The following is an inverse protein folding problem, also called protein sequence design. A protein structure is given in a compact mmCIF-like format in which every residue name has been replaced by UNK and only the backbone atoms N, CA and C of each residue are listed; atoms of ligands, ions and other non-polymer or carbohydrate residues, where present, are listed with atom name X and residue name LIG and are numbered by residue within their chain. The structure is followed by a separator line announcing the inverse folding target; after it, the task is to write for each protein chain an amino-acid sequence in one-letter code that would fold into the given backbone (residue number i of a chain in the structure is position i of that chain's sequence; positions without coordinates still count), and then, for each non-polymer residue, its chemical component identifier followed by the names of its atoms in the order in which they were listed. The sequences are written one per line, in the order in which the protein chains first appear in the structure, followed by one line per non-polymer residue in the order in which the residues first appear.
data_IF_658730073805
#
_entry.id   IF_658730073805
#
_cell.length_a   1.000
_cell.length_b   1.000
_cell.length_c   1.000
_cell.angle_alpha   90.00
_cell.angle_beta   90.00
_cell.angle_gamma   90.00
#
_symmetry.space_group_name_H-M   'P 1'
#
loop_
_entity.id
_entity.type
_entity.pdbx_description
1 polymer ?
#
# COMPACT_ATOMS: atom_id res chain seq x y z
N UNK A 1 -38.22 55.19 -54.33
CA UNK A 1 -38.00 54.44 -52.72
C UNK A 1 -37.88 53.45 -52.86
N UNK A 2 -36.32 53.16 -52.85
CA UNK A 2 -36.19 51.23 -53.01
C UNK A 2 -36.05 51.26 -51.40
N UNK A 3 -36.45 50.06 -51.16
CA UNK A 3 -36.28 49.49 -49.85
C UNK A 3 -35.29 48.21 -49.19
N UNK A 4 -34.00 48.65 -49.26
CA UNK A 4 -32.96 47.42 -48.54
C UNK A 4 -33.64 46.50 -47.77
N UNK A 5 -33.53 45.19 -48.16
CA UNK A 5 -33.86 44.32 -46.59
C UNK A 5 -32.26 44.06 -46.43
N UNK A 6 -32.23 44.17 -44.95
CA UNK A 6 -30.97 43.58 -44.82
C UNK A 6 -31.22 42.34 -44.38
N UNK A 7 -30.70 40.96 -44.73
CA UNK A 7 -31.36 39.60 -43.86
C UNK A 7 -29.70 39.36 -42.86
N UNK A 8 -30.38 39.03 -41.62
CA UNK A 8 -29.13 39.01 -40.25
C UNK A 8 -29.15 37.64 -40.53
N UNK A 9 -27.88 36.46 -40.62
CA UNK A 9 -27.49 35.52 -40.53
C UNK A 9 -27.51 35.06 -39.50
N UNK A 10 -27.87 35.12 -38.48
CA UNK A 10 -27.59 34.14 -36.72
C UNK A 10 -26.88 32.98 -37.02
N UNK A 11 -25.15 33.09 -37.03
CA UNK A 11 -24.64 31.92 -36.58
C UNK A 11 -24.74 31.53 -35.11
N UNK A 12 -25.25 30.52 -34.87
CA UNK A 12 -25.36 29.86 -34.28
C UNK A 12 -23.84 28.51 -33.78
N UNK A 13 -23.07 29.69 -32.86
CA UNK A 13 -21.77 28.57 -32.28
C UNK A 13 -22.46 27.60 -31.28
N UNK A 14 -22.15 26.34 -32.10
CA UNK A 14 -21.92 25.08 -31.40
C UNK A 14 -21.10 24.96 -30.25
N UNK A 15 -21.15 25.20 -28.94
CA UNK A 15 -20.12 25.26 -28.09
C UNK A 15 -20.39 23.78 -28.06
N UNK A 16 -19.32 22.85 -28.06
CA UNK A 16 -18.94 21.49 -27.37
C UNK A 16 -18.59 21.60 -26.24
N UNK A 17 -19.17 21.47 -25.36
CA UNK A 17 -18.00 21.40 -24.25
C UNK A 17 -17.05 20.76 -24.18
N UNK A 18 -15.82 20.83 -24.15
CA UNK A 18 -14.36 20.30 -24.46
C UNK A 18 -14.26 19.32 -22.82
N UNK A 19 -14.76 18.62 -22.96
CA UNK A 19 -14.76 17.58 -21.73
C UNK A 19 -13.46 16.71 -21.49
N UNK A 20 -12.12 18.03 -20.52
CA UNK A 20 -10.85 18.00 -19.51
C UNK A 20 -11.07 16.47 -19.00
N UNK A 21 -11.24 15.14 -19.86
CA UNK A 21 -10.76 14.44 -19.12
C UNK A 21 -9.31 14.43 -18.63
N UNK A 22 -9.28 14.00 -17.10
CA UNK A 22 -7.92 14.15 -16.85
C UNK A 22 -7.39 13.13 -17.35
N UNK A 23 -5.89 13.52 -17.12
CA UNK A 23 -4.77 12.44 -17.68
C UNK A 23 -4.39 11.60 -17.16
N UNK A 24 -5.27 10.98 -17.54
CA UNK A 24 -5.42 9.08 -16.69
C UNK A 24 -4.01 8.22 -17.09
N UNK A 25 -3.79 7.57 -16.65
CA UNK A 25 -2.22 6.65 -16.58
C UNK A 25 -2.65 4.97 -16.97
N UNK A 26 -2.16 5.07 -18.40
CA UNK A 26 -2.37 3.81 -19.22
C UNK A 26 -2.92 3.37 -20.47
N UNK A 27 -4.07 3.19 -20.65
CA UNK A 27 -5.03 2.69 -21.79
C UNK A 27 -5.93 4.29 -22.11
N UNK A 28 -5.50 5.90 -22.85
CA UNK A 28 -6.45 6.92 -22.51
C UNK A 28 -7.61 6.71 -23.56
N UNK A 29 -7.46 5.56 -24.58
CA UNK A 29 -8.92 5.32 -25.31
C UNK A 29 -9.84 4.55 -24.41
N UNK A 30 -9.69 3.76 -23.32
CA UNK A 30 -10.52 3.63 -21.85
C UNK A 30 -11.93 4.44 -21.89
N UNK A 31 -13.14 4.03 -21.82
CA UNK A 31 -14.50 4.67 -21.57
C UNK A 31 -14.33 5.41 -20.25
N UNK A 32 -13.84 4.67 -18.99
CA UNK A 32 -13.71 5.26 -18.04
C UNK A 32 -12.37 5.37 -17.24
N UNK A 33 -11.84 6.01 -16.42
CA UNK A 33 -10.62 5.35 -16.01
C UNK A 33 -11.21 4.71 -14.24
N UNK A 34 -10.30 3.94 -13.04
CA UNK A 34 -9.95 2.92 -12.20
C UNK A 34 -9.59 3.71 -11.39
N UNK A 35 -9.86 4.43 -10.06
CA UNK A 35 -8.85 5.04 -8.81
C UNK A 35 -8.23 3.44 -8.28
N UNK A 36 -6.55 3.91 -8.08
CA UNK A 36 -5.96 2.90 -7.49
C UNK A 36 -5.38 3.88 -6.35
N UNK A 37 -5.76 3.01 -5.25
CA UNK A 37 -4.90 3.46 -3.50
C UNK A 37 -3.41 2.63 -3.35
N UNK A 38 -2.76 3.88 -3.11
CA UNK A 38 -1.29 3.17 -2.72
C UNK A 38 -1.12 3.26 -1.05
N UNK A 39 -0.71 2.28 -0.05
CA UNK A 39 -0.65 2.33 0.87
C UNK A 39 0.82 2.68 0.94
N UNK A 40 0.80 4.31 1.98
CA UNK A 40 1.78 4.69 2.32
C UNK A 40 2.91 4.24 2.99
N UNK A 41 3.94 3.52 2.31
CA UNK A 41 4.43 3.00 2.93
C UNK A 41 6.34 3.67 3.12
N UNK A 42 6.34 4.32 1.92
CA UNK A 42 7.60 5.43 1.78
C UNK A 42 6.94 6.60 1.57
N UNK A 43 8.23 7.64 0.84
CA UNK A 43 7.89 8.77 0.76
C UNK A 43 6.82 9.16 -0.31
N UNK A 44 5.63 9.89 -0.45
CA UNK A 44 4.69 9.53 -1.47
C UNK A 44 5.15 9.93 -2.95
N UNK A 45 6.24 10.81 -3.26
CA UNK A 45 7.39 10.86 -4.50
C UNK A 45 7.51 9.40 -4.85
N UNK A 46 8.18 9.04 -4.43
CA UNK A 46 8.76 7.75 -4.74
C UNK A 46 7.31 6.68 -4.97
N UNK A 47 6.29 6.76 -4.30
CA UNK A 47 5.26 5.94 -4.47
C UNK A 47 4.73 5.97 -5.84
N UNK A 48 4.80 7.57 -6.41
CA UNK A 48 4.46 7.78 -7.72
C UNK A 48 5.09 7.82 -8.74
N UNK A 49 6.81 7.13 -8.66
CA UNK A 49 7.39 7.21 -9.41
C UNK A 49 7.67 6.10 -9.61
N UNK A 50 7.30 5.18 -8.68
CA UNK A 50 7.20 3.51 -8.92
C UNK A 50 6.10 2.99 -9.37
N UNK A 51 5.12 3.17 -9.23
CA UNK A 51 3.56 2.94 -9.79
C UNK A 51 3.34 3.24 -10.93
N UNK A 52 3.35 4.91 -10.95
CA UNK A 52 3.11 5.56 -12.71
C UNK A 52 3.70 4.32 -14.03
N UNK A 53 5.25 4.09 -13.76
CA UNK A 53 5.44 3.08 -15.01
C UNK A 53 4.46 1.61 -14.76
N UNK A 54 4.52 1.51 -13.73
CA UNK A 54 3.24 0.05 -13.53
C UNK A 54 2.13 0.38 -14.12
N UNK A 55 1.13 1.45 -14.14
CA UNK A 55 0.10 1.09 -13.93
C UNK A 55 0.24 1.44 -15.42
N UNK A 56 1.23 2.46 -16.22
CA UNK A 56 1.22 2.85 -17.66
C UNK A 56 0.97 1.29 -18.25
N UNK A 57 1.85 0.16 -17.80
CA UNK A 57 1.68 -0.62 -18.46
C UNK A 57 1.15 -1.84 -18.15
N UNK A 58 0.63 -1.57 -17.15
CA UNK A 58 -0.85 -2.61 -16.64
C UNK A 58 -2.39 -1.95 -17.13
N UNK A 59 -2.81 -0.47 -17.44
CA UNK A 59 -3.38 -0.12 -18.47
C UNK A 59 -3.25 -0.63 -19.53
N UNK A 60 -2.09 -0.22 -20.94
CA UNK A 60 -2.08 -0.33 -21.98
C UNK A 60 -2.20 -2.14 -22.16
N UNK A 61 -1.79 -2.99 -21.54
CA UNK A 61 -1.94 -4.51 -21.13
C UNK A 61 -3.57 -5.14 -21.23
N UNK A 62 -4.54 -4.28 -20.23
CA UNK A 62 -5.54 -4.26 -19.81
C UNK A 62 -6.90 -4.04 -20.34
N UNK A 63 -6.73 -2.74 -21.65
CA UNK A 63 -6.99 -1.81 -22.04
C UNK A 63 -7.90 -1.29 -21.00
N UNK A 64 -6.95 -0.62 -19.74
CA UNK A 64 -7.93 0.58 -19.11
C UNK A 64 -6.98 1.48 -18.65
N UNK A 65 -7.61 2.53 -17.95
CA UNK A 65 -7.26 3.63 -17.65
C UNK A 65 -7.01 4.17 -16.00
N UNK A 66 -5.74 4.62 -15.46
CA UNK A 66 -6.11 4.43 -14.14
C UNK A 66 -5.79 5.79 -13.47
N UNK A 67 -6.74 6.30 -12.07
CA UNK A 67 -6.20 7.27 -11.54
C UNK A 67 -5.59 7.43 -10.27
N UNK A 68 -4.25 7.72 -10.10
CA UNK A 68 -3.34 6.63 -9.15
C UNK A 68 -3.44 8.01 -8.13
N UNK A 69 -3.76 7.19 -6.96
CA UNK A 69 -4.32 8.52 -5.53
C UNK A 69 -3.12 7.55 -4.62
N UNK A 70 -2.36 8.61 -3.78
CA UNK A 70 -1.26 7.95 -2.92
C UNK A 70 -1.71 9.15 -1.54
N UNK A 71 -2.16 8.37 -0.66
CA UNK A 71 -2.83 9.19 0.78
C UNK A 71 -1.79 9.83 1.17
N UNK A 72 -1.48 10.80 2.08
CA UNK A 72 -0.25 10.77 2.63
C UNK A 72 -0.08 10.06 4.27
N UNK A 73 -1.10 9.75 4.38
CA UNK A 73 -0.67 9.01 5.59
C UNK A 73 -1.20 7.89 5.65
N UNK A 74 -1.55 6.27 6.45
CA UNK A 74 -1.83 5.32 7.10
C UNK A 74 -3.04 5.32 7.37
N UNK A 75 -3.62 6.74 8.27
CA UNK A 75 -4.99 6.61 8.45
C UNK A 75 -5.74 7.32 7.67
N UNK A 76 -5.38 8.32 6.93
CA UNK A 76 -6.01 9.15 6.07
C UNK A 76 -6.35 7.42 4.54
N UNK A 77 -5.16 6.55 4.41
CA UNK A 77 -5.52 5.78 3.32
C UNK A 77 -6.62 4.65 3.89
N UNK A 78 -6.67 4.30 4.82
CA UNK A 78 -7.42 3.76 5.63
C UNK A 78 -8.86 4.10 5.79
N UNK A 79 -8.78 5.68 5.98
CA UNK A 79 -10.34 6.56 5.98
C UNK A 79 -10.55 5.95 4.61
N UNK A 80 -10.25 5.80 3.06
CA UNK A 80 -11.00 5.73 2.07
C UNK A 80 -10.98 4.43 1.81
N UNK A 81 -10.13 3.41 2.14
CA UNK A 81 -10.09 1.85 1.93
C UNK A 81 -11.79 1.65 2.21
N UNK A 82 -11.80 1.71 3.67
CA UNK A 82 -13.00 1.07 4.46
C UNK A 82 -14.11 2.19 4.25
N UNK A 83 -13.90 3.26 3.78
CA UNK A 83 -15.23 3.82 2.93
C UNK A 83 -15.89 3.53 1.23
N UNK A 84 -15.18 2.06 1.09
CA UNK A 84 -15.10 1.30 0.25
C UNK A 84 -14.95 2.86 -1.43
N UNK A 85 -13.88 4.04 -0.86
CA UNK A 85 -13.65 4.44 -2.37
C UNK A 85 -13.18 3.72 -3.36
N UNK A 86 -11.96 3.13 -2.85
CA UNK A 86 -10.75 2.72 -4.15
C UNK A 86 -11.60 1.76 -4.90
N UNK A 87 -11.29 1.88 -6.38
CA UNK A 87 -12.05 0.72 -7.32
C UNK A 87 -10.43 -0.55 -7.27
N UNK A 88 -9.73 -0.16 -7.29
CA UNK A 88 -8.52 -0.99 -7.10
C UNK A 88 -7.45 -0.51 -5.27
N UNK A 89 -6.70 -1.15 -4.98
CA UNK A 89 -5.83 -0.70 -3.91
C UNK A 89 -5.09 -2.01 -4.01
N UNK A 90 -3.37 -1.23 -3.66
CA UNK A 90 -2.04 -1.68 -3.28
C UNK A 90 -2.13 -1.78 -1.74
N UNK A 91 -2.51 -2.88 -0.93
CA UNK A 91 -2.75 -3.13 0.22
C UNK A 91 -2.04 -3.85 1.51
N UNK A 92 -1.80 -3.51 2.61
CA UNK A 92 -0.92 -4.65 3.58
C UNK A 92 -2.11 -5.77 3.68
N UNK A 93 -1.50 -6.39 4.36
CA UNK A 93 -2.31 -7.77 4.40
C UNK A 93 -3.33 -7.72 5.66
N UNK A 94 -3.52 -6.86 6.87
CA UNK A 94 -4.64 -6.75 8.08
C UNK A 94 -5.49 -5.93 6.87
N UNK A 95 -5.04 -4.67 6.12
CA UNK A 95 -5.98 -3.63 5.07
C UNK A 95 -6.53 -4.83 4.33
N UNK A 96 -5.99 -5.61 3.91
CA UNK A 96 -6.74 -6.64 3.09
C UNK A 96 -7.96 -7.68 3.44
N UNK A 97 -7.92 -7.93 5.29
CA UNK A 97 -9.20 -8.56 6.00
C UNK A 97 -10.05 -7.41 5.95
N UNK A 98 -9.97 -6.27 6.70
CA UNK A 98 -10.75 -5.63 7.02
C UNK A 98 -11.12 -4.60 5.87
N UNK A 99 -10.89 -4.42 4.74
CA UNK A 99 -11.60 -3.75 2.92
C UNK A 99 -12.50 -5.03 2.67
N UNK A 100 -12.73 -6.55 3.09
CA UNK A 100 -12.99 -7.38 2.74
C UNK A 100 -13.81 -7.90 3.46
N UNK A 101 -13.69 -7.67 4.81
CA UNK A 101 -14.92 -7.54 5.85
C UNK A 101 -15.86 -6.16 5.47
N UNK A 102 -15.19 -5.11 5.39
CA UNK A 102 -15.91 -3.70 5.19
C UNK A 102 -17.42 -3.93 3.64
N UNK A 103 -16.64 -4.26 2.70
CA UNK A 103 -16.81 -3.85 0.99
C UNK A 103 -16.44 -5.10 0.40
N UNK A 104 -16.12 -6.45 0.81
CA UNK A 104 -15.81 -7.77 0.32
C UNK A 104 -14.86 -7.57 -1.07
N UNK A 105 -13.75 -6.43 -0.89
CA UNK A 105 -12.66 -6.78 -1.61
C UNK A 105 -11.96 -7.69 -1.74
N UNK A 106 -11.40 -7.86 -3.24
CA UNK A 106 -10.85 -9.18 -3.50
C UNK A 106 -9.57 -9.28 -4.00
N UNK A 107 -8.44 -9.64 -3.30
CA UNK A 107 -7.04 -9.89 -3.46
C UNK A 107 -7.05 -10.39 -4.99
N UNK A 108 -6.09 -9.86 -6.10
CA UNK A 108 -6.11 -10.43 -7.17
C UNK A 108 -4.71 -10.72 -7.21
N UNK A 109 -3.86 -10.38 -6.80
CA UNK A 109 -2.75 -10.37 -6.73
C UNK A 109 -1.64 -10.16 -5.44
N UNK A 110 -0.31 -10.65 -5.57
CA UNK A 110 0.14 -10.67 -4.49
C UNK A 110 1.71 -10.60 -5.18
N UNK A 111 2.92 -10.20 -4.33
CA UNK A 111 4.69 -11.29 -4.60
C UNK A 111 4.65 -12.61 -4.21
N UNK A 112 4.96 -13.94 -5.01
CA UNK A 112 5.64 -15.20 -4.79
C UNK A 112 6.39 -15.28 -4.47
N UNK A 113 7.28 -14.40 -4.31
CA UNK A 113 8.82 -14.66 -3.64
C UNK A 113 9.09 -14.44 -2.57
N UNK A 114 8.42 -13.08 -2.01
CA UNK A 114 8.64 -12.36 -0.77
C UNK A 114 7.51 -12.22 -0.05
N UNK A 115 7.84 -13.27 1.10
CA UNK A 115 6.93 -13.26 2.47
C UNK A 115 7.22 -12.34 3.20
N UNK A 116 6.34 -11.68 4.23
CA UNK A 116 6.48 -10.50 4.81
C UNK A 116 6.61 -11.18 6.63
N UNK A 117 7.72 -10.45 6.98
CA UNK A 117 7.98 -10.74 8.19
C UNK A 117 7.72 -9.50 9.16
N UNK A 118 7.01 -9.42 10.23
CA UNK A 118 7.69 -7.89 11.31
C UNK A 118 9.14 -8.20 11.82
N UNK A 119 9.92 -6.96 12.07
CA UNK A 119 11.13 -6.97 12.67
C UNK A 119 11.23 -6.33 14.17
N UNK A 120 11.45 -6.57 15.38
CA UNK A 120 12.04 -5.51 16.01
C UNK A 120 13.67 -5.56 15.65
N UNK A 121 13.79 -3.91 15.56
CA UNK A 121 15.18 -3.65 15.92
C UNK A 121 15.61 -3.02 16.29
N UNK A 122 16.96 -3.36 16.96
CA UNK A 122 17.50 -2.41 17.96
C UNK A 122 18.76 -1.82 17.25
N UNK A 123 19.85 -0.83 18.28
CA UNK A 123 21.32 -0.46 17.47
C UNK A 123 21.93 -1.42 17.86
N UNK A 124 23.00 -1.98 16.50
CA UNK A 124 23.79 -2.97 16.64
C UNK A 124 24.69 -3.11 17.48
N UNK A 125 25.34 -2.01 18.28
CA UNK A 125 26.18 -2.04 19.63
C UNK A 125 25.26 -1.91 21.08
N UNK A 126 23.73 -1.99 21.18
CA UNK A 126 22.74 -2.50 21.82
C UNK A 126 23.35 -3.82 22.95
N UNK A 127 22.98 -3.40 24.17
CA UNK A 127 23.06 -4.91 24.97
C UNK A 127 21.84 -5.60 25.61
N UNK A 128 20.43 -5.23 24.30
CA UNK A 128 19.06 -5.68 24.40
C UNK A 128 19.66 -6.71 23.63
N UNK A 129 19.40 -8.23 24.18
CA UNK A 129 19.48 -9.11 23.60
C UNK A 129 18.15 -10.01 23.01
N UNK A 130 17.35 -9.79 24.48
CA UNK A 130 15.86 -10.53 24.61
C UNK A 130 14.58 -9.46 24.43
N UNK A 131 13.76 -10.38 23.66
CA UNK A 131 12.35 -9.32 24.01
C UNK A 131 12.13 -8.54 25.42
N UNK A 132 12.08 -9.46 26.26
CA UNK A 132 12.24 -8.51 27.46
C UNK A 132 12.62 -7.85 28.43
N UNK A 133 13.75 -7.74 27.90
CA UNK A 133 14.78 -6.19 28.32
C UNK A 133 14.00 -5.51 27.81
N UNK A 134 12.91 -4.98 26.64
CA UNK A 134 11.82 -4.24 26.36
C UNK A 134 10.90 -3.70 26.80
N UNK A 135 10.67 -4.42 28.16
CA UNK A 135 9.55 -4.11 28.81
C UNK A 135 9.41 -2.52 29.69
N UNK A 136 9.10 -2.12 29.80
CA UNK A 136 8.80 -0.66 30.37
C UNK A 136 9.24 0.74 29.24
N UNK A 137 9.62 0.13 28.12
CA UNK A 137 10.95 0.58 27.06
C UNK A 137 9.46 1.80 26.14
N UNK A 138 9.88 2.35 25.81
CA UNK A 138 9.58 2.95 24.67
C UNK A 138 9.53 2.68 22.92
N UNK A 139 8.73 2.18 21.87
CA UNK A 139 9.46 1.67 20.82
C UNK A 139 8.45 2.51 19.69
N UNK A 140 9.48 2.77 18.98
CA UNK A 140 9.03 2.99 17.87
C UNK A 140 8.33 2.20 16.85
N UNK A 141 7.21 2.65 16.31
CA UNK A 141 6.80 2.11 14.84
C UNK A 141 6.07 3.42 13.88
N UNK A 142 5.93 2.65 12.63
CA UNK A 142 5.84 4.01 11.61
C UNK A 142 3.84 4.40 11.66
N UNK A 143 3.43 3.68 12.16
CA UNK A 143 2.31 4.06 12.05
C UNK A 143 0.97 3.21 12.91
N UNK A 144 0.21 2.75 13.73
CA UNK A 144 -0.50 2.39 14.61
C UNK A 144 -0.77 1.33 14.12
N UNK A 145 -1.59 1.16 12.79
CA UNK A 145 -1.83 -0.12 11.54
C UNK A 145 -1.48 -0.49 11.08
N UNK A 146 0.13 0.04 10.91
CA UNK A 146 0.75 -0.53 9.80
C UNK A 146 1.27 -2.24 10.09
N UNK A 147 0.31 -3.01 9.50
CA UNK A 147 0.70 -4.73 9.75
C UNK A 147 1.65 -5.22 10.70
N UNK A 148 2.61 -5.21 9.78
CA UNK A 148 3.98 -6.26 9.92
C UNK A 148 5.04 -5.51 11.10
N UNK A 149 4.85 -4.35 10.80
CA UNK A 149 5.91 -3.27 11.67
C UNK A 149 5.22 -3.04 12.78
N UNK A 150 3.69 -2.72 12.93
CA UNK A 150 3.45 -2.49 14.19
C UNK A 150 2.00 -3.33 14.94
N UNK A 151 1.01 -3.43 13.85
CA UNK A 151 0.04 -4.72 14.81
C UNK A 151 0.22 -5.58 14.95
N UNK A 152 1.29 -6.53 14.35
CA UNK A 152 2.06 -7.80 14.63
C UNK A 152 2.37 -8.32 15.79
N UNK A 153 3.69 -6.91 15.30
CA UNK A 153 5.21 -6.61 16.61
C UNK A 153 3.89 -6.13 17.87
N UNK A 154 2.97 -5.01 18.17
CA UNK A 154 2.37 -4.75 19.23
C UNK A 154 1.62 -6.30 19.85
N UNK A 155 1.18 -7.02 19.26
CA UNK A 155 0.29 -8.04 19.36
C UNK A 155 1.23 -9.12 19.93
N UNK A 156 2.86 -9.62 19.53
CA UNK A 156 3.29 -10.31 20.15
C UNK A 156 4.01 -10.21 21.33
N UNK A 157 4.12 -8.91 21.84
CA UNK A 157 5.21 -7.98 22.70
C UNK A 157 4.02 -8.22 23.89
N UNK A 158 2.74 -8.30 23.89
CA UNK A 158 1.39 -7.89 24.72
C UNK A 158 1.16 -9.77 24.58
N UNK A 159 1.32 -10.41 24.02
CA UNK A 159 0.94 -11.33 24.33
C UNK A 159 2.18 -12.30 25.00
N UNK A 160 3.34 -12.03 24.90
CA UNK A 160 4.56 -12.60 25.87
C UNK A 160 4.43 -11.45 27.25
N UNK A 161 3.52 -10.68 27.72
CA UNK A 161 3.54 -9.76 28.75
C UNK A 161 4.35 -8.50 28.67
N UNK A 162 5.32 -8.36 27.63
CA UNK A 162 5.88 -7.04 27.81
C UNK A 162 4.98 -6.05 27.59
N UNK A 163 4.86 -4.73 28.44
CA UNK A 163 4.36 -3.32 28.47
C UNK A 163 5.44 -2.69 28.29
N UNK A 164 4.96 -1.85 27.25
CA UNK A 164 5.59 -1.18 26.37
C UNK A 164 4.99 0.34 26.52
N UNK A 165 5.08 1.55 25.82
CA UNK A 165 4.94 2.94 25.42
C UNK A 165 5.24 2.86 23.50
N UNK A 166 3.88 2.88 22.98
CA UNK A 166 4.40 2.92 21.27
C UNK A 166 4.41 4.52 20.63
N UNK A 167 5.75 4.32 19.95
CA UNK A 167 5.79 5.83 19.79
C UNK A 167 5.61 6.06 18.14
N UNK A 168 4.42 6.62 17.37
CA UNK A 168 4.42 6.64 16.10
C UNK A 168 4.82 7.76 15.05
N UNK A 169 6.42 7.56 14.60
CA UNK A 169 7.01 7.85 13.55
C UNK A 169 6.48 8.74 12.24
N UNK A 170 5.58 7.68 11.73
CA UNK A 170 4.62 8.32 10.69
C UNK A 170 5.61 7.24 9.42
N UNK A 171 6.88 6.73 9.26
CA UNK A 171 7.36 6.56 8.39
C UNK A 171 7.67 4.89 8.87
N UNK A 172 8.36 3.96 8.09
CA UNK A 172 9.64 3.12 8.68
C UNK A 172 10.71 3.45 8.50
N UNK A 173 11.30 4.44 7.85
CA UNK A 173 13.00 5.30 7.64
C UNK A 173 12.83 5.93 9.13
N UNK A 174 12.03 6.79 9.03
CA UNK A 174 11.91 7.53 10.58
C UNK A 174 12.01 6.50 11.91
N UNK A 175 11.48 5.12 11.79
CA UNK A 175 11.77 4.17 12.21
C UNK A 175 13.22 3.74 13.10
N UNK A 176 13.50 3.77 11.81
CA UNK A 176 15.16 3.17 11.66
C UNK A 176 16.01 4.11 11.98
N UNK A 177 15.52 5.70 11.89
CA UNK A 177 16.43 6.95 12.40
C UNK A 177 16.40 7.24 13.85
N UNK A 178 15.44 7.15 14.50
CA UNK A 178 14.51 6.83 15.81
C UNK A 178 15.82 6.37 16.65
N UNK A 179 15.83 4.73 16.42
CA UNK A 179 16.43 3.71 16.74
C UNK A 179 17.98 4.19 16.98
N UNK A 180 18.62 3.79 15.61
CA UNK A 180 20.15 4.99 15.43
C UNK A 180 20.66 5.95 16.08
N UNK A 181 19.61 7.14 16.33
CA UNK A 181 20.01 8.16 17.23
C UNK A 181 19.59 8.21 18.30
N UNK A 182 19.10 6.93 19.16
CA UNK A 182 18.98 6.50 20.28
C UNK A 182 17.65 7.33 21.32
N UNK A 183 17.04 7.85 20.48
CA UNK A 183 15.46 8.32 21.05
C UNK A 183 14.94 6.98 21.60
N UNK A 184 15.22 6.02 20.99
CA UNK A 184 14.37 4.75 21.60
C UNK A 184 15.15 3.54 21.82
N UNK A 185 15.16 2.43 22.71
CA UNK A 185 15.99 1.41 22.41
C UNK A 185 15.47 0.64 21.43
N UNK A 186 14.30 0.30 20.83
CA UNK A 186 13.87 -0.89 19.84
C UNK A 186 12.92 0.02 18.67
N UNK A 187 12.80 -0.41 17.76
CA UNK A 187 11.80 -0.23 16.76
C UNK A 187 11.35 -1.49 15.58
N UNK A 188 9.97 -1.25 15.50
CA UNK A 188 9.38 -2.14 14.48
C UNK A 188 9.35 -1.71 13.05
N UNK A 189 10.09 -2.99 12.50
CA UNK A 189 10.42 -2.69 11.28
C UNK A 189 9.51 -3.66 10.42
N UNK A 190 9.54 -3.73 9.06
CA UNK A 190 9.31 -5.04 8.08
C UNK A 190 10.52 -5.44 7.22
N UNK A 191 10.43 -6.88 6.63
CA UNK A 191 11.45 -7.27 6.03
C UNK A 191 11.64 -6.51 4.77
N UNK A 192 10.99 -6.23 3.79
CA UNK A 192 10.63 -5.57 2.74
C UNK A 192 10.86 -4.14 2.48
N UNK A 193 11.13 -3.01 3.89
CA UNK A 193 11.01 -2.06 3.96
C UNK A 193 12.97 -1.91 4.52
N UNK A 194 13.30 -2.79 5.75
CA UNK A 194 14.45 -3.03 6.09
C UNK A 194 15.47 -3.14 5.39
N UNK A 195 15.07 -3.96 4.34
CA UNK A 195 16.45 -4.52 3.43
C UNK A 195 17.09 -4.05 2.28
N UNK A 196 15.88 -2.91 2.14
CA UNK A 196 15.95 -2.07 0.97
C UNK A 196 16.45 -0.65 1.22
N UNK A 197 16.92 -0.45 2.81
CA UNK A 197 17.71 0.76 3.31
C UNK A 197 18.83 0.67 3.39
N UNK A 198 19.66 2.34 3.09
CA UNK A 198 21.00 1.59 2.60
C UNK A 198 22.07 0.68 3.70
N UNK A 199 22.97 0.38 2.97
CA UNK A 199 23.97 0.04 4.11
C UNK A 199 24.49 0.78 5.52
N UNK A 200 24.67 1.86 5.31
CA UNK A 200 25.11 2.74 6.18
C UNK A 200 24.20 2.67 7.69
N UNK A 201 22.74 2.73 7.20
CA UNK A 201 21.27 2.12 7.84
C UNK A 201 21.24 0.79 8.71
N UNK A 202 21.53 -0.26 7.93
CA UNK A 202 21.47 -1.81 8.10
C UNK A 202 22.99 -2.00 9.28
N UNK A 203 23.81 -1.67 8.95
CA UNK A 203 24.75 -1.78 9.55
C UNK A 203 24.77 -1.21 10.63
N UNK A 204 24.30 -0.11 11.47
CA UNK A 204 23.95 0.42 12.43
C UNK A 204 23.00 -0.20 13.35
N UNK A 205 21.81 -1.43 12.73
CA UNK A 205 21.49 -1.74 13.31
C UNK A 205 21.25 -3.74 13.36
N UNK A 206 20.79 -3.95 14.01
CA UNK A 206 20.28 -5.55 14.46
C UNK A 206 19.41 -5.77 14.27
N UNK A 207 18.71 -7.13 14.32
CA UNK A 207 16.83 -7.57 14.25
C UNK A 207 17.37 -8.38 15.80
N UNK A 208 16.74 -8.10 16.21
CA UNK A 208 16.27 -8.66 17.61
C UNK A 208 15.37 -9.83 17.59
N UNK A 209 14.24 -9.91 16.72
CA UNK A 209 12.86 -10.39 16.68
C UNK A 209 12.57 -10.39 15.59
N UNK A 210 12.09 -12.03 14.57
CA UNK A 210 10.99 -11.99 13.53
C UNK A 210 9.94 -12.16 13.88
N UNK A 211 8.91 -12.09 13.19
CA UNK A 211 7.69 -12.21 13.32
C UNK A 211 7.81 -13.86 12.33
N UNK A 212 6.29 -14.50 12.89
CA UNK A 212 6.10 -15.44 11.38
C UNK A 212 5.92 -14.84 10.08
N UNK A 213 6.55 -15.41 9.60
CA UNK A 213 5.76 -15.22 7.71
C UNK A 213 4.35 -14.95 7.45
N UNK A 214 4.10 -13.87 6.72
CA UNK A 214 2.49 -13.88 5.99
C UNK A 214 3.06 -13.40 4.67
N UNK A 215 1.88 -13.66 3.83
CA UNK A 215 1.48 -13.77 2.20
C UNK A 215 1.78 -11.74 2.58
N UNK A 216 2.51 -11.65 1.13
CA UNK A 216 2.34 -10.08 1.08
C UNK A 216 1.46 -9.36 0.98
N UNK A 217 1.80 -7.65 0.65
CA UNK A 217 0.58 -6.69 0.12
C UNK A 217 0.07 -7.46 -1.07
N UNK A 218 -0.78 -7.36 -0.79
CA UNK A 218 -2.16 -7.76 -1.76
C UNK A 218 -2.55 -6.39 -2.58
N UNK A 219 -2.64 -6.66 -4.82
CA UNK A 219 -3.67 -5.78 -4.83
C UNK A 219 -4.64 -6.32 -5.00
N UNK A 220 -5.58 -5.94 -4.61
CA UNK A 220 -7.20 -5.56 -4.33
C UNK A 220 -8.09 -5.03 -5.62
N UNK A 221 -8.77 -5.35 -5.43
CA UNK A 221 -10.08 -4.71 -6.17
C UNK A 221 -11.42 -4.94 -5.78
N UNK A 222 -12.33 -3.88 -5.56
CA UNK A 222 -13.68 -3.80 -5.30
C UNK A 222 -14.78 -4.10 -6.01
N UNK A 223 -15.67 -5.17 -5.16
CA UNK A 223 -16.55 -5.76 -5.84
C UNK A 223 -17.11 -5.10 -7.34
N UNK A 224 -17.70 -3.75 -6.74
CA UNK A 224 -18.19 -2.78 -7.82
C UNK A 224 -17.38 -2.91 -9.76
N UNK A 225 -16.33 -2.99 -9.42
CA UNK A 225 -15.31 -3.46 -10.85
C UNK A 225 -15.56 -4.49 -11.62
N UNK A 226 -16.16 -4.29 -12.32
CA UNK A 226 -16.73 -5.33 -13.16
C UNK A 226 -15.86 -6.26 -13.10
N UNK A 227 -16.41 -7.84 -13.27
CA UNK A 227 -15.66 -8.95 -13.10
C UNK A 227 -14.32 -9.25 -14.55
N UNK A 228 -15.03 -8.55 -15.57
CA UNK A 228 -13.94 -8.87 -16.74
C UNK A 228 -12.73 -7.98 -16.68
N UNK A 229 -13.40 -6.58 -16.14
CA UNK A 229 -11.67 -5.84 -15.45
C UNK A 229 -10.99 -6.13 -14.78
N UNK A 230 -11.79 -6.77 -13.91
CA UNK A 230 -10.70 -7.46 -12.58
C UNK A 230 -9.69 -8.71 -13.10
N UNK A 231 -10.16 -8.94 -14.00
CA UNK A 231 -9.61 -10.59 -15.09
C UNK A 231 -8.62 -9.91 -15.39
N UNK A 232 -9.28 -9.11 -16.38
CA UNK A 232 -8.16 -8.03 -17.41
C UNK A 232 -6.80 -7.56 -16.66
N UNK A 233 -6.89 -6.74 -15.48
CA UNK A 233 -6.06 -6.03 -14.70
C UNK A 233 -5.20 -7.37 -13.97
N UNK A 234 -5.73 -8.48 -13.46
CA UNK A 234 -5.30 -9.79 -12.98
C UNK A 234 -4.28 -10.35 -14.16
N UNK A 235 -4.48 -10.87 -15.49
CA UNK A 235 -4.08 -11.22 -16.41
C UNK A 235 -2.60 -10.42 -16.75
N UNK A 236 -2.82 -8.69 -16.85
CA UNK A 236 -1.91 -8.29 -17.01
C UNK A 236 -0.84 -7.76 -16.43
N UNK A 237 -1.04 -8.17 -15.14
CA UNK A 237 -0.22 -8.37 -13.86
C UNK A 237 0.56 -9.42 -14.32
N UNK A 238 -0.04 -10.89 -14.58
CA UNK A 238 0.38 -12.08 -14.55
C UNK A 238 1.19 -12.17 -16.03
N UNK A 239 1.31 -11.56 -16.61
CA UNK A 239 1.64 -11.84 -18.23
C UNK A 239 2.76 -10.38 -18.11
N UNK A 240 3.02 -9.42 -17.32
CA UNK A 240 4.76 -8.57 -16.55
C UNK A 240 5.36 -9.85 -16.18
N UNK A 241 5.27 -10.62 -15.58
CA UNK A 241 6.03 -11.66 -14.65
C UNK A 241 7.25 -12.42 -15.39
N UNK A 242 7.29 -12.25 -17.15
CA UNK A 242 8.31 -13.31 -17.19
C UNK A 242 8.76 -11.86 -18.61
N UNK A 243 8.20 -10.86 -18.63
CA UNK A 243 9.03 -9.68 -19.52
C UNK A 243 10.16 -9.32 -18.88
N UNK A 244 11.53 -9.31 -18.83
CA UNK A 244 12.72 -8.34 -18.43
C UNK A 244 12.86 -7.58 -18.56
N UNK A 245 12.42 -6.70 -19.14
CA UNK A 245 12.20 -5.22 -19.46
C UNK A 245 11.33 -4.33 -18.20
N UNK A 246 10.51 -5.42 -17.78
CA UNK A 246 9.56 -5.08 -16.40
C UNK A 246 9.93 -5.34 -15.60
N UNK A 247 10.97 -6.26 -15.10
CA UNK A 247 11.32 -6.66 -13.70
C UNK A 247 11.96 -5.35 -12.80
N UNK A 248 12.66 -4.42 -13.33
CA UNK A 248 12.76 -3.16 -12.84
C UNK A 248 11.41 -2.66 -11.78
N UNK A 249 10.65 -2.33 -12.72
CA UNK A 249 8.96 -1.91 -12.23
C UNK A 249 8.10 -2.68 -11.41
N UNK A 250 8.61 -4.27 -11.68
CA UNK A 250 7.98 -4.62 -10.83
C UNK A 250 8.64 -4.88 -8.87
N UNK A 251 9.66 -4.74 -9.38
CA UNK A 251 10.51 -4.82 -7.94
C UNK A 251 10.29 -3.64 -7.20
N UNK A 252 10.41 -2.60 -7.79
CA UNK A 252 9.79 -1.19 -6.88
C UNK A 252 8.91 -0.99 -6.87
N UNK A 253 7.96 -1.71 -7.07
CA UNK A 253 6.17 -1.95 -6.74
C UNK A 253 5.99 -2.79 -5.17
N UNK A 254 7.08 -3.48 -5.24
CA UNK A 254 7.40 -4.73 -4.27
C UNK A 254 6.33 -5.99 -4.93
N UNK A 255 6.14 -6.27 -5.98
CA UNK A 255 5.45 -7.23 -6.81
C UNK A 255 6.78 -8.14 -7.88
N UNK A 256 7.88 -8.54 -6.76
CA UNK A 256 8.56 -9.43 -8.70
C UNK A 256 8.07 -10.63 -8.94
N UNK A 257 7.60 -11.09 -8.62
CA UNK A 257 6.76 -12.32 -8.71
C UNK A 257 5.66 -12.00 -8.71
N UNK A 258 4.56 -11.58 -9.85
CA UNK A 258 3.28 -11.80 -9.55
C UNK A 258 2.29 -13.14 -9.32
N UNK A 259 1.74 -13.58 -8.21
CA UNK A 259 1.07 -14.36 -8.74
C UNK A 259 -0.85 -14.45 -8.48
N UNK A 260 -1.42 -15.30 -8.92
CA UNK A 260 -2.54 -14.98 -8.24
C UNK A 260 -2.56 -15.34 -6.88
N UNK A 261 -3.47 -14.88 -5.40
CA UNK A 261 -4.27 -15.50 -4.49
C UNK A 261 -5.54 -15.12 -4.34
N UNK A 262 -5.99 -15.61 -3.20
CA UNK A 262 -7.29 -16.03 -2.63
C UNK A 262 -7.78 -15.49 -1.28
N UNK A 263 -8.55 -14.78 -0.87
CA UNK A 263 -8.46 -14.37 0.20
C UNK A 263 -8.59 -15.25 1.27
N UNK A 264 -9.59 -16.81 1.48
CA UNK A 264 -9.88 -17.46 2.36
C UNK A 264 -8.14 -18.53 2.65
N UNK A 265 -7.47 -18.54 1.52
CA UNK A 265 -6.20 -19.23 1.80
C UNK A 265 -4.82 -18.53 2.30
N UNK A 266 -5.46 -17.37 1.76
CA UNK A 266 -4.36 -16.44 1.87
C UNK A 266 -4.23 -15.55 2.67
N UNK A 267 -5.14 -15.22 3.05
CA UNK A 267 -5.26 -13.50 3.96
C UNK A 267 -6.39 -13.76 5.29
N UNK A 268 -7.26 -14.91 5.24
CA UNK A 268 -8.22 -15.16 5.78
C UNK A 268 -7.28 -15.68 7.26
N UNK A 269 -6.86 -16.51 7.62
CA UNK A 269 -5.66 -17.23 8.65
C UNK A 269 -5.24 -15.89 9.59
N UNK A 270 -5.53 -14.50 9.17
CA UNK A 270 -5.02 -13.09 9.80
C UNK A 270 -5.61 -12.78 10.62
N UNK A 271 -7.08 -13.50 10.24
CA UNK A 271 -8.25 -12.73 11.59
C UNK A 271 -7.96 -13.86 12.57
N UNK A 272 -7.37 -14.95 12.59
CA UNK A 272 -7.16 -15.75 13.75
C UNK A 272 -6.45 -15.23 14.92
N UNK A 273 -5.79 -14.01 14.49
CA UNK A 273 -4.50 -12.97 15.30
C UNK A 273 -5.56 -12.08 16.18
N UNK A 274 -6.85 -12.08 15.34
CA UNK A 274 -7.05 -10.81 16.10
C UNK A 274 -7.44 -9.60 16.14
N UNK A 275 -6.25 -8.99 15.27
CA UNK A 275 -5.31 -7.96 15.98
C UNK A 275 -6.13 -6.17 15.73
N UNK A 276 -7.34 -6.77 15.42
CA UNK A 276 -8.43 -5.65 15.97
C UNK A 276 -8.15 -4.91 16.68
N UNK A 277 -8.11 -5.88 18.22
CA UNK A 277 -7.89 -5.39 19.46
C UNK A 277 -7.08 -4.79 19.83
N UNK A 278 -6.23 -4.51 19.11
CA UNK A 278 -4.50 -3.41 18.91
C UNK A 278 -4.68 -2.83 17.77
N UNK A 279 -5.59 -2.83 17.12
CA UNK A 279 -5.98 -1.63 16.11
C UNK A 279 -6.09 -0.19 16.42
N UNK A 280 -5.98 0.74 16.32
CA UNK A 280 -6.35 1.97 16.29
C UNK A 280 -7.62 2.62 15.74
N UNK A 281 -8.26 2.51 15.93
CA UNK A 281 -9.81 2.98 15.37
C UNK A 281 -9.19 4.49 15.11
N UNK A 282 -9.41 4.78 13.42
CA UNK A 282 -9.62 6.55 13.21
C UNK A 282 -10.29 7.27 13.56
N UNK A 283 -11.43 6.98 14.07
CA UNK A 283 -12.85 8.08 14.88
C UNK A 283 -12.34 9.08 15.87
N UNK A 284 -10.88 8.30 16.29
CA UNK A 284 -10.70 9.23 17.74
C UNK A 284 -8.93 9.98 17.22
N UNK A 285 -8.95 10.72 16.25
CA UNK A 285 -8.11 10.90 15.56
C UNK A 285 -7.95 12.64 14.71
#
# INVERSE_FOLDING_TARGET
MTKICFNFIAVFALWTPLLTYGECIGDRAAEKSYSVYIVPQTAISKLYSDWTPLLEHLGKRSNQCFDLIVPTTIPAFEKQLFSGKADFAFVNPYHAVMAFKAHQYTPLIADGKNKLDGLIVVRADSKINELKQLNHSKIAFPAPNAFAASLLIRSFLMQEGITFEPIYVKSHKNVYWSVMAGDVPAGGGVNNTFFREPDEIKDRLRILYKTPMFMPHPFVANPRVPSKVQRAVKDAFLSMKNDPALTEILNNVQIPDPITVDYRKDYMPIEKLRLEKYAVRIDNQ
#
